data_IF_936942126757
#
_entry.id   IF_936942126757
#
_cell.length_a   1.000
_cell.length_b   1.000
_cell.length_c   1.000
_cell.angle_alpha   90.00
_cell.angle_beta   90.00
_cell.angle_gamma   90.00
#
_symmetry.space_group_name_H-M   'P 1'
#
loop_
_entity.id
_entity.type
_entity.pdbx_description
1 polymer ?
#
# COMPACT_ATOMS: atom_id res chain seq x y z
N UNK A 1 11.75 -17.49 22.40
CA UNK A 1 11.93 -16.60 21.31
C UNK A 1 11.32 -15.45 21.95
N UNK A 2 12.16 -14.67 22.79
CA UNK A 2 12.13 -13.49 23.50
C UNK A 2 10.87 -12.18 22.43
N UNK A 3 9.97 -11.83 22.74
CA UNK A 3 9.35 -11.09 22.27
C UNK A 3 10.06 -9.43 23.36
N UNK A 4 10.93 -8.84 22.57
CA UNK A 4 11.79 -7.87 22.72
C UNK A 4 10.57 -6.75 22.24
N UNK A 5 9.92 -6.45 23.54
CA UNK A 5 8.83 -5.37 23.68
C UNK A 5 9.39 -4.12 23.77
N UNK A 6 10.55 -3.73 24.16
CA UNK A 6 11.89 -3.11 23.79
C UNK A 6 12.64 -2.87 22.52
N UNK A 7 12.69 -3.39 21.68
CA UNK A 7 13.45 -3.14 20.56
C UNK A 7 12.86 -1.75 20.05
N UNK A 8 14.11 -1.78 19.27
CA UNK A 8 13.94 -0.46 18.06
C UNK A 8 12.71 -0.39 17.18
N UNK A 9 12.20 -1.33 16.55
CA UNK A 9 10.94 -1.73 15.45
C UNK A 9 9.79 -1.82 16.66
N UNK A 10 9.54 -2.31 17.65
CA UNK A 10 8.57 -1.99 18.89
C UNK A 10 8.60 -0.46 19.36
N UNK A 11 10.13 0.15 19.58
CA UNK A 11 9.69 2.08 19.55
C UNK A 11 8.88 2.67 19.06
N UNK A 12 9.22 2.13 17.51
CA UNK A 12 8.70 2.59 16.24
C UNK A 12 7.14 2.33 15.72
N UNK A 13 6.88 1.23 16.35
CA UNK A 13 5.44 0.99 15.90
C UNK A 13 4.51 1.15 17.07
N UNK A 14 5.08 1.47 18.57
CA UNK A 14 4.04 2.33 19.48
C UNK A 14 4.33 3.33 18.56
N UNK A 15 5.20 4.52 18.73
CA UNK A 15 5.28 6.25 18.05
C UNK A 15 4.10 5.67 16.97
N UNK A 16 4.10 5.13 15.76
CA UNK A 16 3.04 4.78 14.78
C UNK A 16 2.13 5.45 15.28
N UNK A 17 1.60 4.25 16.05
CA UNK A 17 -0.04 4.37 16.50
C UNK A 17 -0.77 5.64 17.18
N UNK A 18 0.59 6.35 17.81
CA UNK A 18 0.22 8.12 18.59
C UNK A 18 -0.33 8.39 17.27
N UNK A 19 -0.14 8.67 16.14
CA UNK A 19 -0.53 9.46 14.97
C UNK A 19 0.28 10.75 15.30
N UNK A 20 1.52 10.66 15.99
CA UNK A 20 2.39 12.08 15.97
C UNK A 20 3.34 11.97 14.96
N UNK A 21 3.66 12.67 14.11
CA UNK A 21 4.62 12.93 12.94
C UNK A 21 6.05 13.10 14.17
N UNK A 22 6.05 14.39 14.54
CA UNK A 22 6.99 14.80 15.31
C UNK A 22 7.62 13.59 16.43
N UNK A 23 7.19 12.73 17.03
CA UNK A 23 6.95 11.65 18.02
C UNK A 23 7.61 10.38 17.01
N UNK A 24 7.56 10.55 15.87
CA UNK A 24 7.45 9.50 15.11
C UNK A 24 9.17 9.84 14.56
N UNK A 25 9.59 10.66 13.96
CA UNK A 25 10.71 11.61 13.43
C UNK A 25 11.65 10.99 14.52
N UNK A 26 11.56 11.59 15.96
CA UNK A 26 12.24 11.82 16.94
C UNK A 26 12.40 10.51 17.63
N UNK A 27 11.61 9.62 17.55
CA UNK A 27 11.69 7.89 17.58
C UNK A 27 12.68 7.06 16.46
N UNK A 28 12.54 7.81 15.56
CA UNK A 28 13.23 6.65 14.26
C UNK A 28 14.64 7.57 14.04
N UNK A 29 14.60 8.76 14.46
CA UNK A 29 16.59 9.49 14.81
C UNK A 29 16.91 8.83 15.64
N UNK A 30 16.60 8.57 16.62
CA UNK A 30 16.71 7.67 18.08
C UNK A 30 17.26 6.04 17.59
N UNK A 31 16.68 5.81 17.06
CA UNK A 31 16.72 3.94 16.47
C UNK A 31 17.93 3.90 15.10
N UNK A 32 17.63 4.66 14.52
CA UNK A 32 17.99 4.62 13.14
C UNK A 32 19.76 4.50 12.93
N UNK A 33 19.95 3.55 13.32
CA UNK A 33 20.79 2.40 12.02
C UNK A 33 20.28 0.85 12.71
N UNK A 34 19.49 0.44 13.66
CA UNK A 34 19.50 -0.85 14.48
C UNK A 34 17.89 -1.39 13.44
N UNK A 35 17.40 -0.57 12.90
CA UNK A 35 16.12 -1.00 11.84
C UNK A 35 17.05 -1.72 10.66
N UNK A 36 16.33 -3.11 9.82
CA UNK A 36 16.77 -3.45 8.59
C UNK A 36 15.95 -2.74 7.68
N UNK A 37 16.16 -2.88 6.52
CA UNK A 37 15.19 -2.89 5.36
C UNK A 37 13.80 -3.47 5.17
N UNK A 38 13.66 -4.47 5.78
CA UNK A 38 12.19 -5.45 5.85
C UNK A 38 11.39 -5.01 7.20
N UNK A 39 12.23 -4.21 8.06
CA UNK A 39 10.87 -3.65 9.22
C UNK A 39 10.89 -1.81 8.81
N UNK A 40 11.74 -1.53 7.83
CA UNK A 40 11.23 0.12 7.41
C UNK A 40 10.54 0.04 6.68
N UNK A 41 10.15 -0.98 5.52
CA UNK A 41 9.52 -1.48 4.55
C UNK A 41 8.11 -1.73 5.33
N UNK A 42 8.00 -2.30 6.14
CA UNK A 42 6.52 -2.46 7.24
C UNK A 42 6.39 -1.59 7.98
N UNK A 43 7.42 -0.35 8.23
CA UNK A 43 6.59 0.98 9.09
C UNK A 43 5.80 1.84 8.24
N UNK A 44 6.26 1.70 6.70
CA UNK A 44 5.64 2.68 5.68
C UNK A 44 4.48 1.83 5.05
N UNK A 45 4.24 0.70 5.34
CA UNK A 45 2.95 -0.16 5.28
C UNK A 45 1.98 0.18 6.43
N UNK A 46 2.61 0.10 7.65
CA UNK A 46 1.69 0.49 8.91
C UNK A 46 1.33 2.37 8.40
N UNK A 47 2.07 3.30 8.22
CA UNK A 47 1.33 4.43 7.70
C UNK A 47 -0.01 4.02 6.72
N UNK A 48 0.41 3.51 5.51
CA UNK A 48 -0.18 3.02 4.87
C UNK A 48 -1.48 2.70 4.97
N UNK A 49 -1.36 1.57 6.02
CA UNK A 49 -2.67 0.96 6.80
C UNK A 49 -3.86 1.81 7.64
N UNK A 50 -2.63 2.89 8.14
CA UNK A 50 -3.43 4.00 9.14
C UNK A 50 -4.29 5.12 8.35
N UNK A 51 -4.19 5.13 7.20
CA UNK A 51 -4.30 6.54 6.29
C UNK A 51 -3.43 7.48 6.10
N UNK A 52 -2.30 7.20 6.87
CA UNK A 52 -1.28 9.16 6.97
C UNK A 52 -0.30 9.20 6.15
N UNK A 53 -0.50 9.94 5.67
CA UNK A 53 -0.25 10.45 4.13
C UNK A 53 1.08 11.24 4.80
N UNK A 54 1.08 12.23 5.51
CA UNK A 54 2.46 12.67 5.94
C UNK A 54 3.38 11.91 6.52
N UNK A 55 2.80 10.75 7.23
CA UNK A 55 3.71 9.85 7.88
C UNK A 55 4.28 8.93 6.47
N UNK A 56 3.38 8.39 5.93
CA UNK A 56 3.73 7.66 4.46
C UNK A 56 5.01 8.58 3.83
N UNK A 57 4.77 9.69 3.67
CA UNK A 57 5.75 10.63 2.78
C UNK A 57 6.92 10.87 3.52
N UNK A 58 7.16 10.58 4.79
CA UNK A 58 8.46 10.68 5.53
C UNK A 58 8.60 9.38 5.77
N UNK A 59 8.32 7.83 5.93
CA UNK A 59 9.04 6.86 5.60
C UNK A 59 9.42 6.88 4.21
N UNK A 60 8.79 7.32 3.25
CA UNK A 60 9.32 6.86 2.15
C UNK A 60 10.56 7.65 1.55
N UNK A 61 10.39 9.06 2.41
CA UNK A 61 11.89 9.73 2.14
C UNK A 61 12.85 9.14 3.05
N UNK A 62 12.75 8.03 4.08
CA UNK A 62 13.42 7.78 4.14
C UNK A 62 14.30 6.55 3.51
N UNK A 63 13.20 5.65 3.12
CA UNK A 63 13.57 4.49 2.14
C UNK A 63 12.55 4.22 0.90
N UNK A 64 13.07 4.80 -0.30
CA UNK A 64 11.96 5.16 -1.71
C UNK A 64 11.36 4.18 -2.16
N UNK A 65 11.89 2.71 -2.22
CA UNK A 65 11.33 1.82 -2.25
C UNK A 65 10.01 1.41 -1.90
N UNK A 66 9.19 1.91 -2.76
CA UNK A 66 7.37 1.04 -3.04
C UNK A 66 6.81 -0.22 -3.59
N UNK A 67 7.77 -0.80 -4.22
CA UNK A 67 7.25 -1.73 -4.86
C UNK A 67 8.40 -3.30 -4.13
N UNK A 68 7.41 -3.30 -2.99
CA UNK A 68 7.53 -4.54 -2.20
C UNK A 68 6.88 -5.09 -1.50
N UNK A 69 6.60 -6.24 -0.58
CA UNK A 69 5.12 -6.95 -0.19
C UNK A 69 5.25 -6.92 0.93
N UNK A 70 4.07 -5.88 2.09
CA UNK A 70 4.50 -6.07 3.41
C UNK A 70 3.98 -7.50 3.86
N UNK A 71 5.08 -8.04 4.86
CA UNK A 71 5.11 -8.98 5.27
C UNK A 71 3.84 -9.19 6.18
N UNK A 72 2.69 -8.59 6.52
CA UNK A 72 1.81 -9.37 6.93
C UNK A 72 0.27 -9.74 6.05
N UNK A 73 0.29 -9.37 4.58
CA UNK A 73 -0.91 -9.44 3.74
C UNK A 73 -0.82 -9.42 2.48
N UNK A 74 0.12 -10.35 2.24
CA UNK A 74 0.61 -10.29 0.69
C UNK A 74 0.43 -9.17 -0.69
N UNK A 75 0.29 -8.31 0.10
CA UNK A 75 -0.18 -7.11 -0.15
C UNK A 75 1.36 -6.34 -1.01
N UNK A 76 1.14 -5.53 -2.03
CA UNK A 76 2.15 -4.54 -2.70
C UNK A 76 1.52 -2.84 -2.09
N UNK A 77 2.67 -2.22 -1.11
CA UNK A 77 1.79 -0.50 -0.84
C UNK A 77 0.56 -0.14 -2.16
N UNK A 78 0.65 -0.42 -3.27
CA UNK A 78 -0.19 0.45 -3.89
C UNK A 78 -1.27 -0.64 -3.63
N UNK A 79 -1.42 -1.89 -3.25
CA UNK A 79 -2.96 -2.38 -2.99
C UNK A 79 -3.17 -1.89 -1.49
N UNK A 80 -2.54 -2.04 -0.36
CA UNK A 80 -3.02 -1.62 0.70
C UNK A 80 -3.68 -0.17 0.38
N UNK A 81 -2.98 0.75 -0.50
CA UNK A 81 -3.62 1.97 -0.22
C UNK A 81 -5.48 1.50 -1.10
N UNK A 82 -5.52 0.85 -2.78
CA UNK A 82 -7.13 0.42 -2.63
C UNK A 82 -8.23 -0.12 -1.97
N UNK A 83 -7.39 -1.02 -1.22
CA UNK A 83 -8.55 -1.83 -0.27
C UNK A 83 -8.58 -0.77 0.58
N UNK A 84 -7.98 0.15 1.04
CA UNK A 84 -8.55 1.43 1.75
C UNK A 84 -9.57 2.53 1.53
N UNK A 85 -9.44 2.20 -0.09
CA UNK A 85 -10.21 3.30 -0.76
C UNK A 85 -9.62 4.46 -0.44
N UNK A 86 -8.41 4.67 -0.73
CA UNK A 86 -7.94 6.01 -0.43
C UNK A 86 -7.28 6.59 -1.68
N UNK A 87 -7.71 7.49 -2.55
CA UNK A 87 -7.24 8.15 -3.49
C UNK A 87 -6.19 8.82 -3.58
N UNK A 88 -6.02 9.33 -2.36
CA UNK A 88 -4.43 10.33 -2.13
C UNK A 88 -3.61 9.41 -2.31
N UNK A 89 -3.63 8.54 -1.58
CA UNK A 89 -2.21 7.46 -1.18
C UNK A 89 -2.33 6.82 -2.38
N UNK A 90 -3.22 6.32 -2.99
CA UNK A 90 -2.81 5.69 -4.46
C UNK A 90 -2.06 6.58 -5.49
N UNK A 91 -2.57 7.91 -5.39
CA UNK A 91 -1.76 8.96 -6.31
C UNK A 91 -0.45 9.20 -5.85
N UNK A 92 -0.22 9.22 -4.38
CA UNK A 92 1.16 9.52 -3.90
C UNK A 92 1.83 8.40 -4.67
N UNK A 93 1.72 7.04 -4.52
CA UNK A 93 2.27 5.93 -4.30
C UNK A 93 3.06 5.60 -5.87
N UNK A 94 1.57 5.93 -6.94
CA UNK A 94 1.79 6.16 -8.37
C UNK A 94 3.31 7.53 -8.28
N UNK A 95 2.67 8.55 -8.03
CA UNK A 95 4.57 9.22 -8.04
C UNK A 95 5.49 8.98 -7.46
N UNK A 96 5.28 7.83 -6.39
CA UNK A 96 6.59 7.70 -6.20
C UNK A 96 7.47 6.37 -6.74
N UNK A 97 6.62 6.02 -8.26
CA UNK A 97 7.00 5.31 -8.64
C UNK A 97 6.48 3.58 -8.65
N UNK A 98 5.27 3.40 -8.15
CA UNK A 98 5.00 2.24 -7.54
C UNK A 98 4.30 2.04 -9.07
N UNK A 99 4.65 0.24 -8.98
CA UNK A 99 4.15 -0.21 -10.58
C UNK A 99 2.89 -1.11 -10.00
N UNK A 100 2.27 -0.65 -11.12
CA UNK A 100 0.73 -0.45 -11.11
C UNK A 100 0.61 -2.10 -12.00
N UNK A 101 1.41 -2.77 -12.31
CA UNK A 101 1.02 -3.96 -13.08
C UNK A 101 1.64 -5.13 -11.77
N UNK A 102 1.76 -4.57 -10.56
CA UNK A 102 1.77 -5.78 -9.46
C UNK A 102 0.71 -6.55 -9.16
N UNK A 103 1.03 -7.62 -9.04
CA UNK A 103 0.24 -8.82 -8.46
C UNK A 103 -0.06 -8.71 -7.06
N UNK A 104 -0.78 -9.20 -6.10
CA UNK A 104 -0.90 -9.99 -4.89
C UNK A 104 -0.11 -11.15 -5.07
N UNK A 105 -0.06 -11.50 -3.55
CA UNK A 105 1.09 -12.33 -3.33
C UNK A 105 0.28 -13.95 -3.18
N UNK A 106 -0.96 -13.62 -2.56
CA UNK A 106 -2.06 -14.54 -2.48
C UNK A 106 -2.60 -14.88 -3.72
N UNK A 107 -3.00 -16.47 -3.59
CA UNK A 107 -3.73 -17.58 -4.35
C UNK A 107 -4.34 -17.01 -5.48
N UNK A 108 -4.70 -15.51 -6.02
CA UNK A 108 -5.65 -15.09 -6.51
C UNK A 108 -4.82 -14.20 -7.54
N UNK A 109 -4.02 -13.64 -7.00
CA UNK A 109 -3.13 -12.78 -7.79
C UNK A 109 -3.13 -11.41 -8.46
N UNK A 110 -4.72 -11.02 -7.95
CA UNK A 110 -5.18 -9.90 -8.23
C UNK A 110 -4.13 -8.51 -8.43
N UNK A 111 -4.37 -7.93 -9.49
CA UNK A 111 -3.83 -6.28 -9.95
C UNK A 111 -4.38 -5.22 -9.16
N UNK A 112 -4.18 -4.26 -8.95
CA UNK A 112 -4.39 -3.09 -7.74
C UNK A 112 -5.81 -2.66 -8.55
N UNK A 113 -6.32 -2.89 -9.78
CA UNK A 113 -7.28 -2.95 -10.33
C UNK A 113 -8.51 -3.57 -10.27
N UNK A 114 -7.93 -5.07 -10.46
CA UNK A 114 -9.21 -6.00 -9.45
C UNK A 114 -9.32 -5.75 -8.55
N UNK A 115 -9.37 -5.50 -7.79
CA UNK A 115 -9.18 -4.72 -6.01
C UNK A 115 -10.35 -3.37 -5.86
N UNK A 116 -9.54 -2.70 -6.79
CA UNK A 116 -10.46 -1.56 -7.64
C UNK A 116 -12.03 -1.52 -7.72
N UNK A 117 -11.82 -3.06 -8.50
CA UNK A 117 -13.04 -3.53 -8.98
C UNK A 117 -14.07 -3.77 -8.26
N UNK A 118 -13.33 -4.64 -7.35
CA UNK A 118 -14.50 -5.18 -5.98
C UNK A 118 -14.68 -4.01 -5.01
N UNK A 119 -14.14 -3.37 -4.64
CA UNK A 119 -14.64 -1.84 -3.99
C UNK A 119 -16.04 -1.23 -4.38
N UNK A 120 -15.77 -1.29 -6.04
CA UNK A 120 -16.77 -0.25 -6.61
C UNK A 120 -16.23 1.22 -6.74
N UNK A 121 -14.41 1.30 -6.33
CA UNK A 121 -13.97 3.32 -6.40
C UNK A 121 -13.39 3.23 -7.87
N UNK A 122 -14.53 3.63 -8.91
CA UNK A 122 -14.87 4.42 -9.98
C UNK A 122 -13.61 5.03 -9.84
N UNK A 123 -12.79 6.02 -9.00
CA UNK A 123 -11.96 6.72 -8.72
C UNK A 123 -10.87 6.35 -8.78
N UNK A 124 -10.67 5.25 -8.31
CA UNK A 124 -9.33 5.19 -8.37
C UNK A 124 -9.06 3.96 -9.38
N UNK A 125 -10.08 3.03 -9.78
CA UNK A 125 -10.28 2.36 -10.64
C UNK A 125 -9.10 3.43 -11.94
N UNK A 126 -9.82 4.59 -12.27
CA UNK A 126 -9.14 5.67 -13.20
C UNK A 126 -7.99 6.09 -13.09
N UNK A 127 -7.31 6.56 -11.52
CA UNK A 127 -5.92 6.77 -11.30
C UNK A 127 -4.97 5.50 -11.80
N UNK A 128 -5.82 4.44 -11.07
CA UNK A 128 -4.78 3.50 -11.48
C UNK A 128 -4.53 3.30 -13.32
N UNK A 129 -5.81 3.31 -14.14
CA UNK A 129 -5.73 3.59 -15.52
C UNK A 129 -4.88 4.54 -16.19
N UNK A 130 -5.28 5.54 -15.41
CA UNK A 130 -4.19 6.84 -15.65
C UNK A 130 -2.66 6.77 -16.01
N UNK A 131 -2.47 5.76 -14.76
CA UNK A 131 -1.15 5.44 -14.15
C UNK A 131 -0.38 4.30 -14.91
N UNK A 132 -1.27 4.02 -16.28
CA UNK A 132 -0.65 2.68 -16.92
C UNK A 132 -1.68 1.28 -16.58
N UNK A 133 -2.68 1.48 -16.10
CA UNK A 133 -2.97 -0.31 -15.12
C UNK A 133 -3.32 -0.36 -16.85
N UNK A 134 -3.30 -1.47 -16.71
CA UNK A 134 -3.83 -3.19 -17.80
C UNK A 134 -5.30 -3.54 -17.52
N UNK A 135 -6.65 -2.67 -17.83
CA UNK A 135 -7.83 -3.28 -17.92
C UNK A 135 -8.45 -4.26 -18.33
N UNK A 136 -7.55 -5.13 -18.52
CA UNK A 136 -7.40 -6.85 -19.59
C UNK A 136 -6.44 -7.58 -18.61
N UNK A 137 -6.09 -7.68 -17.35
CA UNK A 137 -4.90 -8.26 -16.84
C UNK A 137 -5.44 -9.15 -16.35
N UNK A 138 -5.37 -9.96 -16.41
CA UNK A 138 -5.92 -11.91 -15.87
C UNK A 138 -5.20 -12.10 -14.96
N UNK A 139 -6.06 -12.26 -13.65
CA UNK A 139 -5.91 -12.71 -12.72
C UNK A 139 -5.08 -14.25 -12.30
N UNK A 140 -5.26 -15.38 -11.41
CA UNK A 140 -4.83 -16.63 -11.34
C UNK A 140 -5.97 -17.40 -11.69
N UNK A 141 -6.99 -16.91 -11.35
CA UNK A 141 -8.77 -17.37 -12.26
C UNK A 141 -8.75 -17.07 -13.34
N UNK A 142 -7.95 -16.29 -14.23
CA UNK A 142 -8.32 -15.90 -15.38
C UNK A 142 -9.02 -14.98 -15.60
N UNK A 143 -9.52 -14.36 -14.69
CA UNK A 143 -10.55 -13.10 -14.65
C UNK A 143 -9.87 -12.24 -15.08
N UNK A 144 -11.25 -10.92 -15.29
CA UNK A 144 -10.31 -9.46 -15.86
C UNK A 144 -11.11 -8.55 -14.66
N UNK A 145 -10.49 -7.71 -14.22
CA UNK A 145 -11.27 -6.61 -13.51
C UNK A 145 -12.06 -6.39 -13.74
N UNK A 146 -12.84 -6.20 -14.59
CA UNK A 146 -14.66 -5.95 -14.91
C UNK A 146 -15.19 -6.91 -14.56
N UNK A 147 -14.59 -8.35 -14.25
CA UNK A 147 -15.78 -9.37 -14.01
C UNK A 147 -15.88 -9.15 -12.20
N UNK A 148 -15.01 -8.48 -11.75
CA UNK A 148 -15.29 -8.22 -10.64
C UNK A 148 -15.87 -6.92 -9.91
N UNK A 149 -16.77 -6.06 -11.36
CA UNK A 149 -17.32 -4.66 -10.91
C UNK A 149 -18.08 -4.60 -10.26
N UNK A 150 -17.95 -4.15 -9.06
CA UNK A 150 -19.15 -4.08 -7.87
C UNK A 150 -20.88 -2.98 -8.04
N UNK A 151 -20.24 -2.35 -8.88
CA UNK A 151 -21.34 -1.15 -9.16
C UNK A 151 -21.34 -0.97 -11.09
N UNK A 152 -22.11 -0.18 -11.60
CA UNK A 152 -22.36 0.31 -13.01
C UNK A 152 -21.00 1.71 -13.23
N UNK A 153 -21.08 2.17 -12.47
CA UNK A 153 -20.05 3.25 -12.41
C UNK A 153 -18.57 2.88 -12.82
N UNK A 154 -18.15 1.58 -11.81
CA UNK A 154 -16.65 1.24 -12.25
C UNK A 154 -17.23 0.51 -13.22
N UNK A 155 -18.02 -0.52 -13.62
CA UNK A 155 -18.25 -0.82 -14.59
C UNK A 155 -17.90 -0.51 -15.85
N UNK A 156 -18.43 1.23 -15.62
CA UNK A 156 -18.65 1.85 -17.01
C UNK A 156 -16.84 2.23 -17.05
N UNK A 157 -16.06 2.48 -15.82
CA UNK A 157 -14.47 2.53 -15.91
C UNK A 157 -13.87 1.63 -16.57
N UNK A 158 -14.34 0.34 -16.67
CA UNK A 158 -13.64 -0.48 -16.80
C UNK A 158 -13.98 -1.08 -18.20
N UNK A 159 -14.94 -1.01 -18.56
CA UNK A 159 -15.33 -0.82 -20.58
C UNK A 159 -14.31 -0.46 -21.15
#
# INVERSE_FOLDING_TARGET
MERDEFGPVNKLKTAIWSRDISNVESTYNEVYPLVNDKNELNLTNHAIKLGDVEMTKFFISKHPNVNYIGSEDYHYPIHAAVIREDPELVSLLLEKGADVHTKTQDPFQDTALHVAAKTGSATIAKLLIDGGADKNSKNSLGHLPIDYAENEQITATLK
#
